data_IF_230701899873
#
_entry.id   IF_230701899873
#
_cell.length_a   1.000
_cell.length_b   1.000
_cell.length_c   1.000
_cell.angle_alpha   90.00
_cell.angle_beta   90.00
_cell.angle_gamma   90.00
#
_symmetry.space_group_name_H-M   'P 1'
#
loop_
_entity.id
_entity.type
_entity.pdbx_description
1 polymer ?
#
# COMPACT_ATOMS: atom_id res chain seq x y z
N UNK A 1 7.33 5.07 -23.91
CA UNK A 1 6.93 3.96 -22.83
C UNK A 1 5.95 4.41 -21.98
N UNK A 2 6.67 5.63 -21.04
CA UNK A 2 5.76 6.27 -19.63
C UNK A 2 4.09 7.13 -20.63
N UNK A 3 4.14 7.60 -21.82
CA UNK A 3 2.94 8.20 -22.37
C UNK A 3 1.80 7.03 -22.24
N UNK A 4 2.50 5.46 -22.74
CA UNK A 4 1.52 4.59 -23.20
C UNK A 4 1.10 4.17 -21.64
N UNK A 5 2.14 4.35 -20.97
CA UNK A 5 1.36 3.46 -19.35
C UNK A 5 0.80 4.19 -18.68
N UNK A 6 0.66 5.76 -18.89
CA UNK A 6 -0.26 6.44 -18.39
C UNK A 6 -1.58 6.97 -19.20
N UNK A 7 -1.50 7.13 -20.53
CA UNK A 7 -2.41 7.54 -20.85
C UNK A 7 -3.23 5.94 -21.44
N UNK A 8 -2.85 4.65 -21.49
CA UNK A 8 -3.66 3.51 -21.63
C UNK A 8 -3.66 2.68 -21.05
N UNK A 9 -2.68 2.11 -19.93
CA UNK A 9 -2.94 1.30 -18.83
C UNK A 9 -3.39 1.71 -17.18
N UNK A 10 -2.65 2.92 -16.77
CA UNK A 10 -3.04 3.46 -15.79
C UNK A 10 -3.89 4.77 -15.68
N UNK A 11 -4.48 5.33 -16.71
CA UNK A 11 -5.19 6.22 -17.30
C UNK A 11 -6.86 5.77 -15.66
N UNK A 12 -6.86 6.93 -15.08
CA UNK A 12 -8.53 6.41 -13.81
C UNK A 12 -9.56 5.60 -14.38
N UNK A 13 -9.99 5.96 -15.49
CA UNK A 13 -10.75 5.44 -16.18
C UNK A 13 -11.06 3.71 -16.55
N UNK A 14 -9.71 3.47 -16.79
CA UNK A 14 -8.69 2.11 -17.45
C UNK A 14 -8.83 1.35 -16.11
N UNK A 15 -8.19 2.02 -15.36
CA UNK A 15 -8.10 1.31 -13.46
C UNK A 15 -9.64 0.73 -13.30
N UNK A 16 -10.12 1.58 -13.46
CA UNK A 16 -11.53 1.57 -12.96
C UNK A 16 -12.31 0.40 -14.13
N UNK A 17 -11.71 0.52 -14.78
CA UNK A 17 -12.36 -1.58 -15.98
C UNK A 17 -11.75 -2.49 -15.16
N UNK A 18 -10.23 -2.36 -14.36
CA UNK A 18 -9.74 -3.77 -14.03
C UNK A 18 -10.70 -3.57 -12.44
N UNK A 19 -11.55 -3.15 -11.78
CA UNK A 19 -12.06 -3.24 -10.74
C UNK A 19 -12.23 -4.40 -10.50
N UNK A 20 -13.76 -5.31 -11.59
CA UNK A 20 -13.87 -6.90 -11.30
C UNK A 20 -12.79 -7.72 -11.18
N UNK A 21 -11.68 -7.32 -11.69
CA UNK A 21 -10.47 -8.29 -11.46
C UNK A 21 -9.96 -8.37 -10.44
N UNK A 22 -9.91 -6.91 -9.52
CA UNK A 22 -9.30 -7.09 -8.36
C UNK A 22 -10.26 -7.40 -7.12
N UNK A 23 -11.76 -7.74 -7.46
CA UNK A 23 -12.50 -7.84 -6.28
C UNK A 23 -12.67 -9.24 -6.34
N UNK A 24 -12.60 -9.99 -7.41
CA UNK A 24 -12.59 -11.45 -7.97
C UNK A 24 -11.22 -12.08 -7.29
N UNK A 25 -9.91 -11.48 -8.04
CA UNK A 25 -8.95 -11.84 -6.89
C UNK A 25 -8.38 -12.12 -5.42
N UNK A 26 -9.40 -10.71 -4.93
CA UNK A 26 -9.23 -10.36 -3.58
C UNK A 26 -10.59 -10.99 -2.74
N UNK A 27 -11.57 -11.72 -3.06
CA UNK A 27 -12.75 -12.54 -3.20
C UNK A 27 -12.31 -14.13 -2.62
N UNK A 28 -11.47 -14.37 -3.69
CA UNK A 28 -11.00 -15.63 -4.09
C UNK A 28 -9.51 -15.74 -3.14
N UNK A 29 -9.14 -14.79 -2.76
CA UNK A 29 -8.04 -15.04 -1.88
C UNK A 29 -8.58 -15.02 -0.36
N UNK A 30 -10.15 -14.37 0.21
CA UNK A 30 -10.60 -14.35 1.27
C UNK A 30 -11.00 -15.46 1.14
N UNK A 31 -12.01 -16.06 0.07
CA UNK A 31 -12.11 -17.55 0.52
C UNK A 31 -11.42 -18.67 0.61
N UNK A 32 -9.93 -18.99 0.18
CA UNK A 32 -9.03 -19.61 0.36
C UNK A 32 -8.65 -19.47 2.06
N UNK A 33 -8.26 -18.00 2.71
CA UNK A 33 -8.03 -18.28 4.01
C UNK A 33 -9.08 -18.61 4.91
N UNK A 34 -11.16 -18.52 4.61
CA UNK A 34 -11.86 -19.10 4.94
C UNK A 34 -11.75 -20.61 5.31
N UNK A 35 -11.69 -21.15 3.91
CA UNK A 35 -11.25 -22.47 4.62
C UNK A 35 -9.94 -23.30 5.01
N UNK A 36 -8.93 -22.16 5.19
CA UNK A 36 -7.33 -22.63 5.61
C UNK A 36 -8.18 -22.48 7.33
N UNK A 37 -8.58 -21.32 7.78
CA UNK A 37 -9.05 -21.14 8.98
C UNK A 37 -9.53 -22.21 9.89
N UNK A 38 -10.87 -22.21 9.46
CA UNK A 38 -11.68 -23.43 9.94
C UNK A 38 -10.60 -24.95 9.90
N UNK A 39 -9.85 -25.11 9.17
CA UNK A 39 -9.29 -26.04 8.89
C UNK A 39 -7.77 -26.19 9.77
N UNK A 40 -7.05 -25.47 10.28
CA UNK A 40 -6.14 -25.58 10.45
C UNK A 40 -5.74 -24.80 11.76
N UNK A 41 -6.43 -23.59 11.87
CA UNK A 41 -6.03 -22.21 12.86
C UNK A 41 -4.81 -22.11 13.43
N UNK A 42 -3.95 -21.95 11.74
CA UNK A 42 -2.50 -22.03 11.42
C UNK A 42 -2.50 -20.29 11.45
N UNK A 43 -1.13 -19.81 12.21
CA UNK A 43 -1.68 -18.43 11.86
C UNK A 43 -0.94 -18.19 10.36
N UNK A 44 -1.53 -16.80 9.58
CA UNK A 44 -1.44 -16.52 8.19
C UNK A 44 -0.42 -15.68 8.23
N UNK A 45 0.31 -15.65 7.13
CA UNK A 45 1.24 -14.92 7.15
C UNK A 45 0.74 -13.93 5.37
N UNK A 46 0.51 -12.61 6.35
CA UNK A 46 -0.43 -11.67 5.05
C UNK A 46 1.05 -10.87 4.21
N UNK A 47 2.14 -10.76 4.29
CA UNK A 47 3.21 -10.33 3.48
C UNK A 47 3.09 -11.50 2.39
N UNK A 48 3.23 -12.84 2.56
CA UNK A 48 3.08 -13.82 1.40
C UNK A 48 1.80 -13.65 1.13
N UNK A 49 1.00 -13.44 1.66
CA UNK A 49 -0.60 -13.58 0.80
C UNK A 49 -0.76 -11.83 -0.25
N UNK A 50 -0.59 -11.24 0.16
CA UNK A 50 -0.20 -10.00 -0.20
C UNK A 50 0.26 -9.89 -1.44
N UNK A 51 1.56 -10.67 -1.45
CA UNK A 51 2.50 -10.44 -2.60
C UNK A 51 1.73 -11.92 -3.66
N UNK A 52 1.55 -12.76 -3.11
CA UNK A 52 0.51 -13.50 -4.09
C UNK A 52 -0.28 -12.88 -4.43
N UNK A 53 -1.64 -12.20 -4.03
CA UNK A 53 -2.77 -11.51 -4.76
C UNK A 53 -2.45 -10.55 -5.53
N UNK A 54 -1.10 -9.69 -5.08
CA UNK A 54 -0.80 -8.43 -5.85
C UNK A 54 -0.06 -9.11 -7.30
N UNK A 55 0.65 -10.39 -7.20
CA UNK A 55 1.10 -11.05 -8.52
C UNK A 55 -0.11 -11.25 -9.25
N UNK A 56 -1.07 -11.90 -8.69
CA UNK A 56 -1.83 -12.59 -9.58
C UNK A 56 -2.77 -11.63 -10.02
N UNK A 57 -3.53 -10.24 -9.37
CA UNK A 57 -4.04 -9.04 -10.01
C UNK A 57 -3.07 -8.55 -11.30
N UNK A 58 -2.04 -8.61 -10.97
CA UNK A 58 -1.03 -7.82 -12.00
C UNK A 58 -0.73 -8.54 -13.43
N UNK A 59 -0.28 -9.86 -12.95
CA UNK A 59 -0.58 -10.79 -14.13
C UNK A 59 -2.26 -10.88 -15.08
N UNK A 60 -2.97 -10.99 -13.98
CA UNK A 60 -4.20 -11.14 -14.81
C UNK A 60 -4.86 -9.62 -15.82
N UNK A 61 -4.28 -8.67 -15.43
CA UNK A 61 -4.34 -7.42 -16.01
C UNK A 61 -3.29 -7.38 -16.84
N UNK A 62 -2.12 -7.71 -16.88
CA UNK A 62 -1.04 -7.37 -18.08
C UNK A 62 -1.32 -8.58 -19.28
N UNK A 63 -1.65 -9.71 -18.59
CA UNK A 63 -1.37 -11.04 -19.67
C UNK A 63 -3.09 -11.25 -19.86
N UNK A 64 -4.32 -11.25 -18.60
CA UNK A 64 -5.33 -11.81 -19.53
C UNK A 64 -5.40 -13.39 -18.57
N UNK A 65 -4.22 -13.86 -17.83
CA UNK A 65 -4.01 -15.08 -17.04
C UNK A 65 -3.76 -15.12 -15.54
N UNK A 66 -4.35 -15.80 -15.09
CA UNK A 66 -4.14 -16.34 -13.58
C UNK A 66 -2.95 -17.35 -14.18
N UNK A 67 -1.98 -17.10 -13.03
CA UNK A 67 -0.82 -18.39 -12.56
C UNK A 67 -1.50 -19.14 -11.45
N UNK A 68 -1.78 -20.39 -10.99
CA UNK A 68 -1.97 -20.87 -10.01
C UNK A 68 -0.71 -21.30 -8.72
N UNK A 69 -1.13 -21.12 -7.70
CA UNK A 69 0.20 -20.61 -6.77
C UNK A 69 0.98 -22.35 -6.23
N UNK A 70 0.87 -23.03 -7.99
CA UNK A 70 2.37 -24.16 -7.47
C UNK A 70 3.75 -23.74 -7.61
N UNK A 71 4.14 -23.54 -6.37
CA UNK A 71 5.65 -23.78 -6.07
C UNK A 71 6.59 -22.90 -6.88
N UNK A 72 6.54 -21.53 -6.62
CA UNK A 72 7.13 -20.60 -7.34
C UNK A 72 8.01 -19.72 -5.90
N UNK A 73 9.28 -20.59 -5.21
CA UNK A 73 10.34 -20.23 -3.95
C UNK A 73 10.25 -18.84 -4.80
N UNK A 74 9.81 -17.13 -4.65
CA UNK A 74 10.21 -16.13 -5.18
C UNK A 74 11.52 -15.97 -4.15
N UNK A 75 12.58 -16.15 -4.36
CA UNK A 75 13.87 -15.17 -3.96
C UNK A 75 13.65 -13.08 -4.03
N UNK A 76 12.69 -12.76 -3.26
CA UNK A 76 12.43 -11.63 -3.00
C UNK A 76 13.96 -11.21 -2.93
N UNK A 77 14.64 -9.95 -3.75
CA UNK A 77 15.90 -9.14 -3.12
C UNK A 77 15.80 -8.45 -1.90
N UNK A 78 16.45 -9.29 -0.81
CA UNK A 78 17.01 -8.74 0.61
C UNK A 78 15.60 -7.41 1.18
N UNK A 79 14.68 -7.99 1.52
CA UNK A 79 13.46 -7.55 2.45
C UNK A 79 13.92 -8.20 3.78
N UNK A 80 14.93 -7.34 4.49
CA UNK A 80 15.43 -8.24 5.70
C UNK A 80 14.10 -8.60 7.13
N UNK A 81 13.95 -9.56 7.05
CA UNK A 81 12.85 -9.74 8.11
C UNK A 81 13.79 -10.26 9.05
N UNK A 82 14.06 -9.02 9.67
CA UNK A 82 14.52 -8.97 11.56
C UNK A 82 14.67 -7.65 12.03
N UNK A 83 13.86 -6.64 12.34
CA UNK A 83 13.58 -5.80 13.07
C UNK A 83 12.77 -5.86 14.03
N UNK A 84 13.45 -5.22 15.40
CA UNK A 84 12.11 -5.51 16.69
C UNK A 84 11.45 -4.23 16.31
N UNK A 85 11.60 -3.22 15.38
CA UNK A 85 10.41 -1.80 15.14
C UNK A 85 9.21 -2.58 13.95
N UNK A 86 9.57 -3.96 13.83
CA UNK A 86 8.56 -3.89 12.44
C UNK A 86 7.39 -4.64 13.70
N UNK A 87 7.65 -5.38 14.70
CA UNK A 87 6.49 -6.37 15.54
C UNK A 87 5.83 -5.03 16.11
N UNK A 88 6.14 -4.13 16.23
CA UNK A 88 5.38 -3.02 17.20
C UNK A 88 4.56 -2.46 16.26
N UNK A 89 5.17 -2.24 14.95
CA UNK A 89 4.26 -1.34 14.14
C UNK A 89 3.15 -1.98 13.46
N UNK A 90 3.60 -3.68 13.41
CA UNK A 90 2.50 -5.01 13.39
C UNK A 90 1.47 -4.46 14.36
N UNK A 91 1.73 -4.85 15.47
CA UNK A 91 0.86 -4.35 16.68
C UNK A 91 -0.53 -3.31 16.25
N UNK A 92 0.77 -2.32 16.89
CA UNK A 92 -0.18 -0.69 16.40
C UNK A 92 -0.94 -0.91 14.82
N UNK A 93 -0.56 -1.48 13.51
CA UNK A 93 -1.39 -1.61 12.46
C UNK A 93 -2.67 -1.97 13.37
N UNK A 94 -2.46 -3.28 13.47
CA UNK A 94 -3.64 -4.45 14.13
C UNK A 94 -4.38 -3.28 14.58
N UNK A 95 -4.16 -3.27 15.47
CA UNK A 95 -5.04 -1.77 16.61
C UNK A 95 -6.02 -1.23 16.17
N UNK A 96 -5.07 -0.03 15.19
CA UNK A 96 -5.70 0.85 14.38
C UNK A 96 -6.83 0.13 13.12
N UNK A 97 -5.99 -1.21 13.02
CA UNK A 97 -7.22 -1.96 11.57
C UNK A 97 -8.40 -2.17 12.44
N UNK A 98 -8.19 -2.79 13.49
CA UNK A 98 -9.64 -2.75 14.21
C UNK A 98 -10.34 -1.86 14.34
N UNK A 99 -10.09 -0.38 15.22
CA UNK A 99 -10.95 0.45 14.86
C UNK A 99 -11.70 1.00 13.81
N UNK A 100 -10.33 0.81 12.50
CA UNK A 100 -11.06 0.62 11.34
C UNK A 100 -12.33 0.15 11.08
N UNK A 101 -12.05 -1.53 11.35
CA UNK A 101 -13.19 -2.31 11.28
C UNK A 101 -15.32 -1.93 12.01
N UNK A 102 -14.60 -1.38 13.15
CA UNK A 102 -15.96 -0.87 13.68
C UNK A 102 -16.61 -0.17 13.50
N UNK A 103 -16.13 1.13 12.31
CA UNK A 103 -16.58 1.86 11.17
C UNK A 103 -17.19 1.54 10.49
N UNK A 104 -16.41 0.72 10.20
CA UNK A 104 -17.20 -0.26 9.17
C UNK A 104 -18.32 -0.82 9.27
N UNK A 105 -18.52 -1.46 10.36
CA UNK A 105 -19.56 -2.38 10.49
C UNK A 105 -20.79 -1.26 10.58
N UNK A 106 -20.55 -0.16 11.53
CA UNK A 106 -21.63 0.93 11.97
C UNK A 106 -21.83 1.49 10.70
N UNK A 107 -21.19 1.60 9.74
CA UNK A 107 -21.84 2.25 8.16
C UNK A 107 -22.39 1.16 7.24
N UNK A 108 -21.79 -0.02 7.01
CA UNK A 108 -22.35 -1.04 6.29
C UNK A 108 -23.43 -1.64 7.65
N UNK A 109 -24.27 -1.45 7.66
CA UNK A 109 -25.76 -1.91 7.92
C UNK A 109 -26.38 -2.82 7.47
N UNK A 110 -25.95 -2.76 5.87
CA UNK A 110 -26.51 -3.71 5.11
C UNK A 110 -25.39 -5.02 4.93
N UNK A 111 -26.42 -6.20 4.88
CA UNK A 111 -25.52 -8.07 4.82
C UNK A 111 -24.83 -7.74 3.77
N UNK A 112 -24.14 -6.99 3.12
CA UNK A 112 -23.06 -8.14 2.21
C UNK A 112 -22.19 -8.42 2.40
N UNK A 113 -21.62 -9.73 1.46
CA UNK A 113 -20.73 -10.52 1.80
C UNK A 113 -19.09 -9.95 1.10
N UNK A 114 -19.11 -9.22 0.43
CA UNK A 114 -18.08 -8.45 0.10
C UNK A 114 -17.58 -7.01 0.03
N UNK A 115 -16.81 -5.85 0.75
CA UNK A 115 -16.65 -4.70 0.71
C UNK A 115 -15.87 -4.47 -1.12
N UNK A 116 -17.17 -3.51 -1.69
CA UNK A 116 -16.88 -3.06 -3.01
C UNK A 116 -15.57 -1.60 -2.99
N UNK A 117 -15.54 -1.57 -3.97
CA UNK A 117 -14.38 -0.29 -4.15
C UNK A 117 -15.40 1.70 -3.65
N UNK A 118 -16.79 1.19 -3.73
CA UNK A 118 -17.52 2.48 -3.85
C UNK A 118 -17.97 2.00 -2.32
N UNK A 119 -18.18 1.23 -1.81
CA UNK A 119 -18.32 1.27 0.09
C UNK A 119 -16.73 1.79 0.53
N UNK A 120 -15.26 1.89 0.28
CA UNK A 120 -14.50 2.29 0.31
C UNK A 120 -13.69 3.17 0.54
N UNK A 121 -14.67 4.58 -0.15
CA UNK A 121 -14.45 5.92 -0.56
C UNK A 121 -15.32 6.40 0.45
N UNK A 122 -15.44 5.93 1.26
CA UNK A 122 -16.45 6.30 2.53
C UNK A 122 -15.74 6.27 3.65
N UNK A 123 -14.59 4.72 3.74
CA UNK A 123 -13.81 4.77 5.35
C UNK A 123 -12.35 5.95 5.07
N UNK A 124 -12.69 6.92 5.29
CA UNK A 124 -11.48 8.30 5.78
C UNK A 124 -10.66 7.89 6.58
N UNK A 125 -10.99 6.54 7.58
CA UNK A 125 -10.27 5.84 8.86
C UNK A 125 -9.34 5.16 7.88
N UNK A 126 -9.73 4.16 7.11
CA UNK A 126 -8.61 3.51 6.30
C UNK A 126 -7.68 3.91 5.92
N UNK A 127 -8.29 4.86 5.01
CA UNK A 127 -7.42 5.86 3.71
C UNK A 127 -5.92 6.54 5.19
N UNK A 128 -6.56 7.02 6.12
CA UNK A 128 -5.50 7.82 7.19
C UNK A 128 -4.78 6.06 7.50
N UNK A 129 -4.68 5.52 7.55
CA UNK A 129 -3.89 3.89 8.62
C UNK A 129 -3.20 3.82 7.36
N UNK A 130 -3.72 3.30 5.87
CA UNK A 130 -3.06 3.39 4.88
C UNK A 130 -1.37 4.47 4.84
N UNK A 131 -2.22 5.50 4.78
CA UNK A 131 -0.81 6.87 4.85
C UNK A 131 0.16 6.91 5.54
N UNK A 132 -0.87 6.78 6.85
CA UNK A 132 0.26 6.27 7.91
C UNK A 132 1.73 5.02 7.82
N UNK A 133 0.70 4.10 7.78
CA UNK A 133 1.82 3.34 7.16
C UNK A 133 2.75 3.20 5.74
N UNK A 134 2.41 3.96 5.11
CA UNK A 134 3.27 4.09 4.12
C UNK A 134 4.32 5.29 4.43
N UNK A 135 3.70 5.78 5.20
CA UNK A 135 5.14 6.73 6.11
C UNK A 135 5.92 6.42 6.99
N UNK A 136 5.55 5.08 7.73
CA UNK A 136 6.25 5.22 8.96
C UNK A 136 7.19 3.41 7.81
N UNK A 137 6.67 3.01 7.12
CA UNK A 137 7.10 1.58 6.33
C UNK A 137 6.99 1.97 5.10
N UNK A 138 7.65 3.18 3.86
CA UNK A 138 7.54 2.78 2.86
C UNK A 138 8.34 1.82 2.12
N UNK A 139 7.48 1.04 1.31
CA UNK A 139 7.70 0.07 0.21
C UNK A 139 9.23 0.26 -0.54
N UNK A 140 9.25 1.67 -0.61
CA UNK A 140 10.53 1.85 -1.28
C UNK A 140 11.38 3.00 -0.46
N UNK A 141 12.01 2.92 0.57
CA UNK A 141 12.78 3.86 1.12
C UNK A 141 13.78 4.85 1.12
N UNK A 142 14.44 4.65 -0.33
CA UNK A 142 15.19 5.65 -0.54
C UNK A 142 14.79 5.77 -2.08
N UNK A 143 13.65 5.96 -2.41
CA UNK A 143 12.70 5.45 -3.85
C UNK A 143 13.63 5.51 -4.74
N UNK A 144 13.33 5.60 -6.28
CA UNK A 144 13.98 4.91 -7.57
C UNK A 144 15.48 5.98 -7.28
N UNK A 145 16.57 5.68 -7.92
CA UNK A 145 17.34 6.43 -8.14
C UNK A 145 17.48 7.19 -8.96
N UNK A 146 17.60 8.42 -9.13
CA UNK A 146 18.08 9.85 -10.56
C UNK A 146 19.09 10.37 -10.40
N UNK A 147 19.14 10.50 -11.76
CA UNK A 147 20.09 11.12 -12.16
C UNK A 147 20.46 12.84 -12.93
N UNK A 148 21.42 13.11 -12.89
CA UNK A 148 21.06 14.72 -13.21
C UNK A 148 21.84 14.50 -14.54
N UNK A 149 20.49 15.35 -14.98
CA UNK A 149 21.05 15.83 -16.55
C UNK A 149 22.22 17.04 -17.02
N UNK A 150 21.81 17.98 -16.08
CA UNK A 150 23.10 19.24 -16.14
C UNK A 150 23.19 19.34 -15.54
N UNK A 151 24.53 20.50 -14.72
CA UNK A 151 24.71 21.11 -13.71
C UNK A 151 23.72 21.66 -13.18
N UNK A 152 23.79 21.47 -11.78
CA UNK A 152 22.72 22.29 -10.94
C UNK A 152 23.00 22.94 -9.67
N UNK A 153 22.17 23.59 -8.75
CA UNK A 153 22.53 24.65 -7.29
C UNK A 153 21.55 23.38 -6.76
N UNK A 154 22.01 23.08 -5.27
CA UNK A 154 20.69 22.46 -4.77
C UNK A 154 21.18 22.91 -3.23
N UNK A 155 20.24 23.58 -2.66
CA UNK A 155 20.72 24.34 -1.07
C UNK A 155 21.57 25.03 -1.18
N UNK A 156 22.37 25.72 -2.21
CA UNK A 156 24.06 26.30 -2.60
C UNK A 156 24.92 25.50 -2.69
N UNK A 157 24.65 23.89 -2.82
CA UNK A 157 25.44 23.44 -3.26
C UNK A 157 25.86 23.12 -5.13
N UNK A 158 26.79 23.26 -5.95
CA UNK A 158 26.94 22.56 -6.93
C UNK A 158 26.90 21.15 -7.09
N UNK A 159 25.47 20.90 -7.78
CA UNK A 159 25.83 19.30 -7.90
C UNK A 159 26.07 19.29 -9.41
N UNK A 160 27.03 18.29 -10.04
CA UNK A 160 27.50 18.34 -11.28
C UNK A 160 26.39 17.50 -12.34
N UNK A 161 26.30 16.99 -13.82
CA UNK A 161 25.70 16.21 -14.41
C UNK A 161 26.32 14.51 -13.65
N UNK A 162 25.17 13.88 -14.69
CA UNK A 162 25.55 11.95 -14.09
C UNK A 162 25.77 11.94 -12.69
N UNK A 163 25.51 12.76 -11.76
CA UNK A 163 25.09 12.23 -10.90
C UNK A 163 23.98 11.72 -9.83
N UNK A 164 24.23 10.38 -8.92
CA UNK A 164 22.93 10.03 -8.53
C UNK A 164 22.47 10.48 -7.18
N UNK A 165 21.43 10.60 -7.39
CA UNK A 165 20.16 11.36 -6.54
C UNK A 165 19.33 10.46 -5.98
N UNK A 166 19.34 10.57 -4.57
CA UNK A 166 18.81 9.61 -3.79
C UNK A 166 17.74 10.37 -3.04
N UNK A 167 16.44 9.78 -2.78
CA UNK A 167 15.32 11.15 -1.93
C UNK A 167 15.43 9.76 -0.76
N UNK A 168 15.87 9.90 0.18
CA UNK A 168 15.73 9.33 1.71
C UNK A 168 13.96 9.37 2.26
N UNK A 169 13.32 8.81 1.89
CA UNK A 169 11.46 9.31 2.45
C UNK A 169 11.29 8.60 3.35
N UNK A 170 12.15 7.50 4.07
CA UNK A 170 12.77 6.99 5.58
C UNK A 170 12.69 8.42 6.51
N UNK A 171 13.33 9.10 6.05
CA UNK A 171 13.93 9.93 6.92
C UNK A 171 13.00 11.00 6.60
N UNK A 172 12.64 11.48 5.84
CA UNK A 172 11.07 12.57 5.77
C UNK A 172 10.28 12.19 6.53
N UNK A 173 10.22 10.49 6.18
CA UNK A 173 8.17 10.35 6.69
C UNK A 173 8.64 10.71 8.52
N UNK A 174 10.23 10.52 9.38
CA UNK A 174 10.30 10.74 10.10
C UNK A 174 10.64 11.81 10.95
N UNK A 175 11.02 13.02 10.23
CA UNK A 175 11.85 14.13 10.83
C UNK A 175 10.98 15.08 11.78
N UNK A 176 11.49 15.45 12.96
CA UNK A 176 10.59 16.25 13.83
C UNK A 176 10.03 17.38 13.52
N UNK A 177 10.73 18.23 12.62
CA UNK A 177 10.62 19.40 11.88
C UNK A 177 9.70 19.32 10.87
N UNK A 178 9.20 17.78 10.50
CA UNK A 178 8.53 17.88 9.79
C UNK A 178 6.68 17.78 10.31
N UNK A 179 6.88 16.49 11.00
CA UNK A 179 5.92 15.89 11.34
C UNK A 179 6.15 15.72 13.28
N UNK A 180 4.66 16.43 13.69
CA UNK A 180 4.97 16.19 15.41
C UNK A 180 4.93 14.48 15.34
N UNK A 181 5.27 14.29 16.65
CA UNK A 181 5.37 12.95 17.37
C UNK A 181 5.73 11.85 16.34
N UNK A 182 6.90 11.92 15.37
CA UNK A 182 7.17 11.45 13.92
C UNK A 182 7.02 9.67 14.83
N UNK A 183 7.24 9.18 15.74
CA UNK A 183 7.58 7.66 15.51
C UNK A 183 5.84 6.76 15.57
N UNK A 184 5.28 7.94 16.37
CA UNK A 184 4.26 7.49 17.07
C UNK A 184 2.99 7.09 15.38
N UNK A 185 2.42 5.73 16.06
CA UNK A 185 1.74 5.40 14.87
C UNK A 185 0.01 6.25 14.90
N UNK A 186 -0.12 7.43 14.57
CA UNK A 186 -1.32 8.24 15.15
C UNK A 186 -1.81 8.45 13.75
N UNK A 187 -2.89 7.46 13.11
CA UNK A 187 -3.44 8.05 11.75
C UNK A 187 -4.33 9.20 11.64
N UNK A 188 -4.99 9.46 13.12
CA UNK A 188 -5.85 10.25 12.83
C UNK A 188 -5.35 12.06 12.44
N UNK A 189 -4.34 12.19 12.53
CA UNK A 189 -3.58 13.42 11.93
C UNK A 189 -4.06 13.80 10.11
N UNK A 190 -4.52 12.36 9.56
CA UNK A 190 -4.32 12.64 8.03
C UNK A 190 -6.06 12.85 7.83
N UNK A 191 -6.88 12.80 9.12
CA UNK A 191 -8.17 13.16 9.30
C UNK A 191 -8.79 14.91 8.94
N UNK A 192 -9.50 14.77 7.89
CA UNK A 192 -9.23 16.02 7.63
C UNK A 192 -8.18 17.20 7.08
N UNK A 193 -7.40 16.43 6.89
CA UNK A 193 -5.80 16.82 6.18
C UNK A 193 -6.12 16.94 4.64
N UNK A 194 -5.61 18.07 3.97
CA UNK A 194 -5.60 17.80 2.42
C UNK A 194 -3.64 17.11 2.04
N UNK A 195 -3.19 16.57 2.78
CA UNK A 195 -1.74 15.79 2.76
C UNK A 195 -2.40 14.96 2.02
N UNK A 196 -1.90 14.22 1.01
CA UNK A 196 -1.93 12.99 -0.06
C UNK A 196 -0.52 12.28 -0.41
N UNK A 197 -1.03 11.53 -1.31
CA UNK A 197 0.25 10.73 -1.74
C UNK A 197 0.31 10.73 -3.23
N UNK A 198 0.07 11.80 -3.76
CA UNK A 198 0.10 11.94 -4.89
C UNK A 198 1.23 12.45 -5.55
N UNK A 199 2.38 12.82 -4.32
CA UNK A 199 3.47 13.82 -4.79
C UNK A 199 3.20 15.16 -5.03
N UNK A 200 2.56 15.62 -4.47
CA UNK A 200 1.92 17.53 -4.37
C UNK A 200 2.82 17.83 -2.90
N UNK A 201 2.66 16.50 -2.05
CA UNK A 201 2.59 17.22 -0.49
C UNK A 201 4.30 16.13 -0.05
N UNK A 202 5.42 17.14 -0.22
CA UNK A 202 6.39 16.61 -0.05
C UNK A 202 6.91 15.87 0.89
N UNK A 203 5.84 15.88 1.89
CA UNK A 203 6.37 15.64 3.32
C UNK A 203 5.67 13.85 3.20
N UNK A 204 5.19 13.95 2.44
CA UNK A 204 4.75 12.12 2.13
C UNK A 204 4.54 12.09 0.38
N UNK A 205 5.48 11.36 -0.41
CA UNK A 205 5.57 10.95 -1.66
C UNK A 205 6.03 9.39 -1.27
N UNK A 206 5.47 8.18 -0.85
CA UNK A 206 5.48 7.02 -1.28
C UNK A 206 5.32 6.40 -2.57
N UNK A 207 5.00 7.17 -3.40
CA UNK A 207 4.96 7.10 -4.75
C UNK A 207 5.77 7.69 -5.75
N UNK A 208 6.75 8.90 -5.19
CA UNK A 208 7.40 9.49 -5.67
C UNK A 208 6.65 10.63 -6.26
N UNK A 209 7.49 11.89 -6.76
CA UNK A 209 6.80 12.92 -7.11
C UNK A 209 7.14 13.37 -8.58
N UNK A 210 5.88 14.14 -9.60
CA UNK A 210 7.12 15.01 -10.32
C UNK A 210 7.03 13.71 -11.67
N UNK A 211 7.90 14.12 -12.63
CA UNK A 211 7.60 13.60 -14.33
C UNK A 211 7.65 11.99 -14.10
N UNK A 212 8.41 11.46 -13.04
CA UNK A 212 8.73 10.05 -12.96
C UNK A 212 8.29 9.60 -11.63
N UNK A 213 6.88 10.00 -11.13
CA UNK A 213 5.82 9.22 -9.76
C UNK A 213 5.61 7.68 -10.67
N UNK A 214 5.12 7.06 -9.63
CA UNK A 214 4.68 5.74 -10.16
C UNK A 214 3.41 6.08 -10.74
N UNK A 215 3.47 5.51 -11.84
CA UNK A 215 2.43 5.56 -12.73
C UNK A 215 1.27 4.49 -12.64
N UNK A 216 1.53 3.51 -11.49
CA UNK A 216 0.57 2.54 -11.11
C UNK A 216 0.35 2.81 -9.48
N UNK A 217 0.18 4.06 -9.18
CA UNK A 217 -0.22 4.07 -7.96
C UNK A 217 -1.74 4.40 -7.63
N UNK A 218 -2.61 4.51 -8.29
CA UNK A 218 -3.82 4.37 -8.00
C UNK A 218 -4.17 2.92 -8.32
N UNK A 219 -3.75 2.05 -8.83
CA UNK A 219 -4.06 0.84 -9.02
C UNK A 219 -3.74 0.19 -7.95
N UNK A 220 -2.20 0.95 -7.15
CA UNK A 220 -1.98 0.15 -5.73
C UNK A 220 -2.55 0.20 -4.60
N UNK A 221 -3.04 1.64 -4.64
CA UNK A 221 -3.63 1.83 -3.30
C UNK A 221 -5.02 1.56 -3.52
N UNK A 222 -5.73 1.28 -4.55
CA UNK A 222 -7.04 0.59 -4.30
C UNK A 222 -6.77 -1.05 -4.07
N UNK A 223 -6.21 -1.17 -4.14
CA UNK A 223 -5.85 -3.05 -4.33
C UNK A 223 -5.67 -2.67 -2.93
N UNK A 224 -4.37 -2.48 -2.28
CA UNK A 224 -4.27 -2.40 -0.71
C UNK A 224 -5.43 -2.08 0.15
N UNK A 225 -6.01 -0.91 -0.39
CA UNK A 225 -7.65 -0.22 0.82
C UNK A 225 -8.69 -2.00 0.60
N UNK A 226 -8.88 -2.19 -0.92
CA UNK A 226 -10.02 -3.41 -0.99
C UNK A 226 -9.57 -4.73 -0.17
N UNK A 227 -8.37 -4.75 -0.30
CA UNK A 227 -7.55 -6.27 0.64
C UNK A 227 -7.96 -5.43 2.10
N UNK A 228 -7.35 -4.87 2.28
CA UNK A 228 -7.34 -4.59 3.85
C UNK A 228 -8.95 -4.29 4.09
N UNK A 229 -9.67 -3.88 3.53
CA UNK A 229 -11.11 -3.73 4.13
C UNK A 229 -12.05 -5.13 4.14
N UNK A 230 -11.72 -5.99 3.01
CA UNK A 230 -12.35 -7.18 2.87
C UNK A 230 -11.78 -7.90 4.18
N UNK A 231 -10.53 -8.21 4.79
CA UNK A 231 -10.03 -9.04 5.53
C UNK A 231 -10.20 -8.31 6.78
N UNK A 232 -10.78 -7.25 7.03
CA UNK A 232 -11.15 -6.34 8.41
C UNK A 232 -11.96 -7.03 8.32
N UNK A 233 -13.16 -6.88 7.57
CA UNK A 233 -14.85 -7.18 7.17
C UNK A 233 -14.88 -8.71 7.71
N UNK A 234 -14.02 -9.62 6.86
CA UNK A 234 -14.38 -11.22 7.29
C UNK A 234 -13.88 -11.56 8.94
N UNK A 235 -13.07 -11.60 8.97
CA UNK A 235 -11.69 -11.99 10.25
C UNK A 235 -11.90 -11.19 11.08
N UNK A 236 -11.58 -11.77 12.42
CA UNK A 236 -11.26 -11.48 13.43
C UNK A 236 -9.60 -11.49 13.96
N UNK A 237 -8.76 -10.73 14.33
CA UNK A 237 -7.16 -10.63 14.23
C UNK A 237 -6.59 -10.48 15.55
N UNK A 238 -5.40 -11.03 15.49
CA UNK A 238 -5.00 -11.74 16.58
C UNK A 238 -3.42 -11.94 16.23
N UNK A 239 -2.61 -11.60 17.06
CA UNK A 239 -0.87 -11.66 16.60
C UNK A 239 -0.42 -12.99 17.31
N UNK A 240 -0.20 -14.13 16.47
CA UNK A 240 0.34 -15.50 17.39
C UNK A 240 1.16 -15.62 17.83
N UNK A 241 0.62 -15.84 19.12
CA UNK A 241 1.27 -16.43 20.27
C UNK A 241 3.07 -17.36 20.39
#
# INVERSE_FOLDING_TARGET
MRKICVVHLFKSVRVQQFRPIQEDEISRQIEKLLKSSVSSHEPVNLSEMMISLTNSIICRVALGKRYDDEGIERHICGWNRNKRSECDLGYDLLNEVSKSNEESSRRNSGKKDFVDEDDIRIFSYLEAVVKKTMRLQPVVPLLVPRETIDQCILDGYEIPPKMTVLVNMWAIGRDPEVWENPEEFYPERFIGSSIDMKGQNFELVPFGAGRRSCPGMLMGILTVELALANLLYKFDWEMPV
#
